data_IF_236597946786
#
_entry.id   IF_236597946786
#
_cell.length_a   1.000
_cell.length_b   1.000
_cell.length_c   1.000
_cell.angle_alpha   90.00
_cell.angle_beta   90.00
_cell.angle_gamma   90.00
#
_symmetry.space_group_name_H-M   'P 1'
#
loop_
_entity.id
_entity.type
_entity.pdbx_description
1 polymer ?
#
# COMPACT_ATOMS: atom_id res chain seq x y z
N UNK A 1 -12.64 -0.41 -26.17
CA UNK A 1 -12.29 -1.58 -26.30
C UNK A 1 -11.62 -1.77 -25.63
N UNK A 2 -12.28 -2.70 -24.28
CA UNK A 2 -11.56 -2.46 -22.91
C UNK A 2 -10.61 -3.81 -23.10
N UNK A 3 -9.27 -3.12 -23.26
CA UNK A 3 -8.43 -4.31 -23.58
C UNK A 3 -7.80 -4.87 -21.84
N UNK A 4 -8.90 -5.40 -21.84
CA UNK A 4 -8.97 -6.90 -20.62
C UNK A 4 -7.67 -7.85 -20.72
N UNK A 5 -6.57 -7.39 -19.96
CA UNK A 5 -5.46 -7.76 -19.62
C UNK A 5 -5.91 -9.30 -19.37
N UNK A 6 -5.36 -10.75 -19.96
CA UNK A 6 -5.46 -11.80 -19.39
C UNK A 6 -6.10 -12.21 -17.96
N UNK A 7 -6.69 -13.02 -17.58
CA UNK A 7 -7.44 -13.49 -16.38
C UNK A 7 -6.44 -14.35 -15.55
N UNK A 8 -4.83 -14.66 -16.23
CA UNK A 8 -4.05 -15.85 -15.71
C UNK A 8 -3.90 -15.33 -14.55
N UNK A 9 -3.64 -14.23 -14.00
CA UNK A 9 -3.42 -14.03 -12.56
C UNK A 9 -4.15 -13.89 -11.52
N UNK A 10 -5.59 -13.66 -11.82
CA UNK A 10 -6.90 -13.80 -11.06
C UNK A 10 -6.10 -15.26 -9.76
N UNK A 11 -6.38 -14.91 -8.39
CA UNK A 11 -6.27 -15.56 -7.29
C UNK A 11 -5.06 -15.87 -6.59
N UNK A 12 -4.18 -15.04 -7.18
CA UNK A 12 -2.77 -14.97 -7.20
C UNK A 12 -2.36 -14.35 -6.22
N UNK A 13 -2.93 -13.73 -5.97
CA UNK A 13 -2.66 -12.77 -4.56
C UNK A 13 -2.01 -13.39 -3.40
N UNK A 14 -2.40 -14.15 -2.89
CA UNK A 14 -1.95 -14.73 -1.67
C UNK A 14 -0.70 -15.21 -2.16
N UNK A 15 0.36 -15.61 -3.18
CA UNK A 15 0.99 -15.99 -3.53
C UNK A 15 2.42 -15.62 -3.60
N UNK A 16 1.73 -14.05 -4.71
CA UNK A 16 2.22 -12.62 -4.67
C UNK A 16 2.96 -12.28 -2.91
N UNK A 17 1.79 -12.22 -2.04
CA UNK A 17 2.12 -11.88 -0.41
C UNK A 17 3.45 -12.81 -0.23
N UNK A 18 3.06 -13.97 -0.09
CA UNK A 18 4.22 -14.33 0.36
C UNK A 18 5.67 -14.54 -0.26
N UNK A 19 5.56 -14.07 -1.55
CA UNK A 19 6.92 -14.20 -1.93
C UNK A 19 7.86 -12.79 -1.95
N UNK A 20 6.64 -11.86 -2.38
CA UNK A 20 7.72 -10.63 -2.01
C UNK A 20 6.77 -9.78 -0.74
N UNK A 21 6.12 -9.92 -0.32
CA UNK A 21 5.78 -9.03 0.76
C UNK A 21 6.84 -8.74 1.96
N UNK A 22 6.95 -7.46 2.34
CA UNK A 22 8.03 -6.65 2.59
C UNK A 22 7.53 -6.17 4.37
N UNK A 23 6.21 -6.21 4.53
CA UNK A 23 5.79 -5.54 5.36
C UNK A 23 4.49 -6.49 6.07
N UNK A 24 3.91 -5.88 7.41
CA UNK A 24 2.61 -6.47 7.73
C UNK A 24 1.51 -5.62 7.76
N UNK A 25 0.55 -5.30 7.45
CA UNK A 25 -0.33 -3.99 7.14
C UNK A 25 -1.95 -4.01 7.99
N UNK A 26 -2.23 -3.44 8.87
CA UNK A 26 -3.17 -3.74 9.94
C UNK A 26 -4.19 -2.57 9.44
N UNK A 27 -4.68 -2.59 8.78
CA UNK A 27 -6.41 -1.67 8.00
C UNK A 27 -7.17 -1.64 8.53
N UNK A 28 -8.01 0.07 9.05
CA UNK A 28 -9.03 0.34 9.13
C UNK A 28 -9.96 0.88 8.10
N UNK A 29 -11.27 -0.03 7.97
CA UNK A 29 -11.93 -0.05 7.07
C UNK A 29 -13.74 0.15 7.49
N UNK A 30 -14.24 1.20 6.93
CA UNK A 30 -15.68 1.75 7.52
C UNK A 30 -15.50 1.75 9.09
N UNK A 31 -14.21 2.44 9.97
CA UNK A 31 -14.18 2.61 11.72
C UNK A 31 -13.77 0.98 11.79
N UNK A 32 -13.68 0.52 11.22
CA UNK A 32 -13.08 -1.20 11.63
C UNK A 32 -11.84 -1.71 11.27
N UNK A 33 -10.87 -2.19 12.43
CA UNK A 33 -9.87 -2.68 12.34
C UNK A 33 -9.98 -4.18 11.92
N UNK A 34 -9.46 -4.00 11.21
CA UNK A 34 -8.98 -5.66 10.34
C UNK A 34 -7.73 -6.04 11.14
N UNK A 35 -7.79 -7.56 10.89
CA UNK A 35 -6.17 -8.33 11.02
C UNK A 35 -5.61 -8.03 10.58
N UNK A 36 -3.91 -8.21 10.88
CA UNK A 36 -3.02 -7.60 10.14
C UNK A 36 -2.58 -8.78 8.76
N UNK A 37 -2.31 -8.04 7.42
CA UNK A 37 -1.97 -9.03 6.79
C UNK A 37 -0.61 -8.62 5.71
N UNK A 38 -0.09 -9.52 5.42
CA UNK A 38 1.28 -9.90 4.72
C UNK A 38 1.11 -8.84 3.45
N UNK A 39 1.77 -7.78 3.25
CA UNK A 39 1.38 -6.36 2.63
C UNK A 39 3.11 -6.30 1.27
N UNK A 40 2.74 -5.75 -0.07
CA UNK A 40 4.40 -5.61 -0.68
C UNK A 40 4.28 -3.72 -0.59
N UNK A 41 5.17 -2.85 0.31
CA UNK A 41 5.20 -1.53 0.60
C UNK A 41 6.19 -1.07 -0.29
N UNK A 42 6.30 -0.21 -1.07
CA UNK A 42 7.23 0.80 -2.06
C UNK A 42 7.21 1.98 -1.78
N UNK A 43 8.44 2.43 -1.40
CA UNK A 43 8.76 3.95 -0.86
C UNK A 43 9.49 4.56 -2.23
N UNK A 44 9.41 6.10 -2.57
CA UNK A 44 10.04 6.57 -3.68
C UNK A 44 10.31 8.21 -2.72
N UNK A 45 11.35 8.50 -2.63
CA UNK A 45 11.82 9.73 -2.60
C UNK A 45 12.01 10.64 -4.24
N UNK A 46 11.23 11.94 -4.07
CA UNK A 46 11.04 12.80 -4.74
C UNK A 46 11.58 14.27 -4.65
N UNK A 47 12.64 14.84 -4.93
CA UNK A 47 13.03 15.74 -4.47
C UNK A 47 12.50 16.34 -5.75
N UNK A 48 11.91 17.77 -5.32
CA UNK A 48 11.56 18.92 -6.20
C UNK A 48 11.91 19.98 -5.31
N UNK A 49 12.82 20.81 -6.43
CA UNK A 49 13.14 21.61 -6.41
C UNK A 49 12.67 22.79 -6.97
N UNK A 50 12.67 23.67 -6.67
CA UNK A 50 11.55 24.72 -7.33
C UNK A 50 12.69 26.16 -7.64
N UNK A 51 12.26 26.54 -8.80
CA UNK A 51 13.13 27.34 -9.26
C UNK A 51 13.65 28.61 -8.47
N UNK A 52 12.38 29.05 -8.10
CA UNK A 52 12.14 30.67 -8.02
C UNK A 52 12.99 30.84 -6.26
N UNK A 53 13.00 29.89 -5.18
CA UNK A 53 12.89 30.06 -4.06
C UNK A 53 14.13 29.69 -3.34
N UNK A 54 14.85 28.90 -3.98
CA UNK A 54 15.82 28.00 -4.04
C UNK A 54 15.63 26.60 -2.41
N UNK A 55 14.08 26.62 -2.26
CA UNK A 55 13.83 25.32 -1.04
C UNK A 55 13.34 24.42 -2.29
N UNK A 56 14.20 22.94 -1.64
CA UNK A 56 13.58 21.96 -2.48
C UNK A 56 12.38 21.76 -1.64
N UNK A 57 11.43 21.10 -2.24
CA UNK A 57 10.45 20.22 -1.60
C UNK A 57 10.32 19.14 -1.49
N UNK A 58 10.54 17.81 -0.20
CA UNK A 58 11.01 16.79 -0.59
C UNK A 58 9.76 15.78 -0.16
N UNK A 59 9.32 15.22 -0.90
CA UNK A 59 7.69 14.71 -0.90
C UNK A 59 8.64 12.81 -1.25
N UNK A 60 7.30 12.13 -0.41
CA UNK A 60 7.48 11.25 0.23
C UNK A 60 6.81 10.01 -0.53
N UNK A 61 6.56 9.21 -1.48
CA UNK A 61 5.39 8.84 -2.09
C UNK A 61 5.32 6.96 -1.79
N UNK A 62 4.10 7.17 -1.20
CA UNK A 62 4.17 5.54 -0.64
C UNK A 62 2.61 4.53 -1.26
N UNK A 63 3.40 3.58 -1.73
CA UNK A 63 2.70 2.68 -2.82
C UNK A 63 3.03 1.14 -1.86
N UNK A 64 1.82 0.94 -1.27
CA UNK A 64 0.63 -0.65 -1.26
C UNK A 64 0.14 -1.27 -2.13
N UNK A 65 0.51 -2.56 -1.72
CA UNK A 65 0.28 -3.72 -2.90
C UNK A 65 -0.23 -4.82 -2.13
N UNK A 66 -1.47 -5.20 -1.76
CA UNK A 66 -1.80 -6.15 -0.86
C UNK A 66 -2.71 -6.75 -1.87
N UNK A 67 -3.45 -8.17 -1.31
CA UNK A 67 -3.87 -9.22 -2.29
C UNK A 67 -5.04 -8.66 -2.61
N UNK A 68 -6.07 -8.21 -2.93
CA UNK A 68 -7.48 -7.58 -3.59
C UNK A 68 -8.32 -7.79 -2.47
N UNK A 69 -8.30 -9.26 -2.39
CA UNK A 69 -9.50 -9.97 -1.33
C UNK A 69 -9.90 -9.58 0.00
N UNK A 70 -8.19 -9.08 0.37
CA UNK A 70 -7.93 -8.81 1.71
C UNK A 70 -8.25 -7.23 2.17
N UNK A 71 -8.58 -6.83 0.91
CA UNK A 71 -9.05 -5.06 1.66
C UNK A 71 -10.34 -4.85 0.66
N UNK A 72 -11.57 -5.98 0.55
CA UNK A 72 -12.30 -5.63 0.18
C UNK A 72 -14.07 -4.57 0.97
N UNK A 73 -14.27 -3.87 0.54
CA UNK A 73 -14.43 -2.20 0.45
C UNK A 73 -13.89 -1.12 1.06
N UNK A 74 -12.80 -1.19 0.61
CA UNK A 74 -12.18 0.04 0.89
C UNK A 74 -12.31 1.14 0.59
N UNK A 75 -12.28 2.41 0.91
CA UNK A 75 -12.40 3.73 0.57
C UNK A 75 -11.59 4.68 0.71
N UNK A 76 -10.73 5.36 -0.64
CA UNK A 76 -10.06 6.78 -0.55
C UNK A 76 -10.87 7.86 0.70
N UNK A 77 -9.76 8.06 0.92
CA UNK A 77 -9.81 9.45 2.18
C UNK A 77 -10.82 9.28 3.19
N UNK A 78 -11.04 7.82 3.33
CA UNK A 78 -11.99 7.49 4.98
C UNK A 78 -11.46 6.32 5.60
N UNK A 79 -11.01 5.19 4.61
CA UNK A 79 -10.11 4.44 5.52
C UNK A 79 -8.46 4.94 5.88
N UNK A 80 -8.04 4.17 6.12
CA UNK A 80 -6.43 4.11 7.06
C UNK A 80 -5.55 2.67 7.10
N UNK A 81 -4.04 2.64 7.65
CA UNK A 81 -3.63 1.84 7.48
C UNK A 81 -2.71 1.32 8.36
N UNK A 82 -2.27 0.83 9.12
CA UNK A 82 -1.04 0.89 10.52
C UNK A 82 0.12 -0.25 9.40
N UNK A 83 1.14 0.38 8.91
CA UNK A 83 2.18 -0.47 8.42
C UNK A 83 3.00 -0.75 9.39
N UNK A 84 3.51 -2.23 9.50
CA UNK A 84 4.49 -2.80 10.81
C UNK A 84 5.90 -3.29 9.84
N UNK A 85 6.93 -2.91 10.25
CA UNK A 85 8.01 -2.82 9.30
C UNK A 85 8.54 -4.63 10.12
N UNK A 86 9.26 -5.50 9.05
CA UNK A 86 9.34 -6.61 9.20
C UNK A 86 11.13 -6.63 9.57
N UNK A 87 11.41 -7.31 10.24
CA UNK A 87 12.83 -7.70 10.00
C UNK A 87 13.30 -9.08 8.67
N UNK A 88 14.71 -9.14 8.80
CA UNK A 88 15.06 -10.28 7.71
C UNK A 88 14.16 -11.01 7.29
N UNK A 89 13.80 -12.24 8.82
CA UNK A 89 13.05 -13.21 8.78
C UNK A 89 11.46 -13.18 8.86
N UNK A 90 11.30 -11.67 8.80
CA UNK A 90 9.79 -11.78 8.33
C UNK A 90 8.69 -11.46 9.44
N UNK A 91 9.51 -10.89 10.65
CA UNK A 91 8.84 -10.98 11.95
C UNK A 91 8.66 -9.81 12.36
N UNK A 92 8.09 -8.73 12.85
CA UNK A 92 8.10 -7.56 13.52
C UNK A 92 8.67 -6.89 14.80
N UNK A 93 9.12 -6.15 13.61
CA UNK A 93 10.65 -5.17 14.30
C UNK A 93 9.74 -4.45 15.83
N UNK A 94 9.13 -3.86 15.59
CA UNK A 94 7.83 -3.15 16.89
C UNK A 94 8.23 -1.56 16.10
N UNK A 95 8.52 -1.12 14.67
CA UNK A 95 8.45 -0.10 14.03
C UNK A 95 7.01 -0.11 13.36
N UNK A 96 6.39 1.35 13.48
CA UNK A 96 5.15 1.49 12.55
C UNK A 96 4.87 2.53 12.09
N UNK A 97 4.34 2.63 11.24
CA UNK A 97 3.96 4.05 11.00
C UNK A 97 1.89 3.94 10.43
N UNK A 98 1.36 4.60 10.84
CA UNK A 98 -0.31 4.97 10.35
C UNK A 98 -0.34 6.01 8.95
N UNK A 99 -0.83 5.55 8.31
CA UNK A 99 -1.28 6.29 6.90
C UNK A 99 -2.71 6.63 6.79
N UNK A 100 -3.30 7.67 5.99
CA UNK A 100 -4.14 7.98 5.43
C UNK A 100 -3.87 7.07 3.86
N UNK A 101 -5.41 6.57 3.66
CA UNK A 101 -5.48 5.65 2.15
C UNK A 101 -5.93 6.83 1.44
N UNK A 102 -4.71 7.51 0.38
CA UNK A 102 -5.44 8.86 -0.39
C UNK A 102 -6.35 8.55 -1.55
N UNK A 103 -5.61 7.27 -2.08
CA UNK A 103 -6.25 6.53 -3.06
C UNK A 103 -5.71 5.02 -3.37
N UNK A 104 -6.95 4.48 -4.58
CA UNK A 104 -6.59 3.15 -4.48
C UNK A 104 -7.29 2.62 -5.71
N UNK A 105 -6.46 1.78 -6.39
CA UNK A 105 -6.87 0.93 -7.89
C UNK A 105 -6.83 -0.51 -7.67
N UNK A 106 -8.15 -1.10 -7.72
CA UNK A 106 -8.21 -2.70 -7.67
C UNK A 106 -9.02 -3.25 -9.38
N UNK A 107 -7.78 -3.64 -9.92
CA UNK A 107 -8.13 -4.35 -11.15
C UNK A 107 -9.39 -5.68 -11.59
N UNK A 108 -9.66 -6.06 -10.39
CA UNK A 108 -10.08 -7.19 -9.50
C UNK A 108 -9.63 -8.78 -10.43
N UNK A 109 -8.06 -8.44 -9.87
CA UNK A 109 -7.21 -9.64 -10.45
C UNK A 109 -7.08 -9.92 -8.80
N UNK A 110 -5.41 -10.12 -8.82
CA UNK A 110 -4.36 -10.34 -7.50
C UNK A 110 -4.33 -9.75 -6.59
N UNK A 111 -4.10 -8.40 -6.98
CA UNK A 111 -3.51 -7.67 -5.80
C UNK A 111 -4.40 -5.75 -6.29
N UNK A 112 -4.48 -5.22 -5.07
CA UNK A 112 -5.12 -4.33 -5.10
C UNK A 112 -3.41 -3.12 -4.85
N UNK A 113 -3.52 -2.13 -5.43
CA UNK A 113 -2.38 -1.24 -5.36
C UNK A 113 -3.10 0.31 -4.85
N UNK A 114 -2.58 0.61 -3.68
CA UNK A 114 -2.94 1.63 -2.25
C UNK A 114 -1.97 2.85 -2.64
N UNK A 115 -2.42 4.11 -2.92
CA UNK A 115 -1.48 5.08 -2.37
C UNK A 115 -1.56 5.50 -1.48
N UNK A 116 -0.45 5.85 -0.10
CA UNK A 116 -1.21 6.41 0.72
C UNK A 116 -0.34 7.60 0.89
N UNK A 117 -0.88 8.41 1.86
CA UNK A 117 -0.11 9.51 1.99
C UNK A 117 0.93 10.03 2.40
N UNK A 118 1.47 10.75 1.81
CA UNK A 118 3.22 11.67 2.20
C UNK A 118 3.52 11.99 3.19
N UNK A 119 4.34 11.94 3.79
CA UNK A 119 4.93 13.25 4.91
C UNK A 119 5.13 13.96 3.77
N UNK A 120 4.56 15.10 3.91
CA UNK A 120 4.84 16.92 3.18
C UNK A 120 5.73 17.78 3.95
#
# INVERSE_FOLDING_TARGET
>A
MINARPALFAHMGAAFDDAFGNVDAAFTIDGVQRPAVRAILRKWREIDLVDDLGQGVEGTTHLLSVAAGKVSGLESQRDSVIIHELDRNGVRTGVNAAFEIRDHSDDGRAMARIHLSGDI
#
